data_IF_942492238241
#
_entry.id   IF_942492238241
#
_cell.length_a   1.000
_cell.length_b   1.000
_cell.length_c   1.000
_cell.angle_alpha   90.00
_cell.angle_beta   90.00
_cell.angle_gamma   90.00
#
_symmetry.space_group_name_H-M   'P 1'
#
loop_
_entity.id
_entity.type
_entity.pdbx_description
1 polymer ?
#
# COMPACT_ATOMS: atom_id res chain seq x y z
N UNK A 1 81.74 -86.06 31.59
CA UNK A 1 80.56 -86.25 30.31
C UNK A 1 78.78 -85.30 30.77
N UNK A 2 79.11 -84.02 29.52
CA UNK A 2 78.36 -82.62 30.14
C UNK A 2 77.25 -83.15 30.17
N UNK A 3 76.64 -81.64 30.26
CA UNK A 3 74.99 -81.58 30.33
C UNK A 3 74.34 -81.07 31.79
N UNK A 4 75.03 -80.38 32.47
CA UNK A 4 74.41 -79.83 33.63
C UNK A 4 74.31 -78.12 33.15
N UNK A 5 74.08 -77.26 32.02
CA UNK A 5 74.59 -76.01 31.49
C UNK A 5 73.60 -76.02 30.26
N UNK A 6 72.48 -74.89 30.54
CA UNK A 6 71.41 -74.64 29.53
C UNK A 6 70.24 -73.81 29.95
N UNK A 7 69.94 -73.92 31.25
CA UNK A 7 68.35 -73.50 31.26
C UNK A 7 68.24 -72.66 32.46
N UNK A 8 69.42 -72.48 32.96
CA UNK A 8 69.04 -71.35 34.27
C UNK A 8 70.04 -70.02 34.13
N UNK A 9 70.48 -70.10 33.09
CA UNK A 9 71.76 -68.40 32.35
C UNK A 9 70.92 -67.88 31.70
N UNK A 10 69.76 -68.15 31.06
CA UNK A 10 69.10 -67.72 30.37
C UNK A 10 67.88 -66.58 30.74
N UNK A 11 67.80 -67.03 32.10
CA UNK A 11 66.71 -66.13 32.92
C UNK A 11 67.85 -65.19 33.70
N UNK A 12 69.01 -65.58 34.40
CA UNK A 12 69.35 -64.37 35.25
C UNK A 12 70.23 -63.29 34.96
N UNK A 13 70.75 -63.33 33.33
CA UNK A 13 71.00 -62.03 32.45
C UNK A 13 70.11 -61.28 31.76
N UNK A 14 68.45 -61.66 32.07
CA UNK A 14 67.59 -60.48 31.75
C UNK A 14 67.31 -59.62 32.78
N UNK A 15 67.43 -60.09 33.84
CA UNK A 15 67.07 -59.54 34.88
C UNK A 15 67.62 -58.12 35.32
N UNK A 16 68.75 -58.23 35.31
CA UNK A 16 69.87 -57.24 35.55
C UNK A 16 70.31 -56.04 34.17
N UNK A 17 69.60 -56.08 33.05
CA UNK A 17 69.58 -55.34 32.15
C UNK A 17 68.44 -54.69 31.90
N UNK A 18 67.25 -55.01 32.63
CA UNK A 18 66.20 -54.10 32.98
C UNK A 18 66.42 -52.72 33.52
N UNK A 19 67.15 -52.78 34.42
CA UNK A 19 67.32 -51.81 35.34
C UNK A 19 67.82 -50.25 35.13
N UNK A 20 69.03 -50.73 34.12
CA UNK A 20 69.66 -48.96 33.56
C UNK A 20 69.21 -48.61 32.61
N UNK A 21 67.86 -48.58 31.82
CA UNK A 21 67.40 -47.75 30.98
C UNK A 21 66.40 -47.09 31.78
N UNK A 22 65.83 -47.55 32.86
CA UNK A 22 64.67 -46.90 33.48
C UNK A 22 64.98 -45.43 34.04
N UNK A 23 66.41 -44.80 34.13
CA UNK A 23 66.38 -43.32 33.98
C UNK A 23 66.63 -42.28 33.32
N UNK A 24 66.79 -42.75 32.06
CA UNK A 24 66.97 -41.89 31.26
C UNK A 24 65.27 -41.70 29.93
N UNK A 25 64.60 -42.39 30.35
CA UNK A 25 62.81 -42.11 30.04
C UNK A 25 62.61 -41.46 30.64
N UNK A 26 62.57 -41.07 32.12
CA UNK A 26 61.84 -40.59 33.19
C UNK A 26 62.18 -39.06 32.33
N UNK A 27 62.83 -38.34 32.05
CA UNK A 27 62.67 -36.61 31.61
C UNK A 27 61.99 -36.86 30.11
N UNK A 28 62.59 -37.77 29.31
CA UNK A 28 61.80 -37.66 27.85
C UNK A 28 60.27 -37.53 27.92
N UNK A 29 59.74 -38.61 28.90
CA UNK A 29 58.39 -38.63 29.18
C UNK A 29 57.56 -37.74 30.00
N UNK A 30 58.34 -37.10 31.18
CA UNK A 30 58.12 -35.72 31.80
C UNK A 30 57.55 -34.57 30.29
N UNK A 31 58.57 -34.49 29.72
CA UNK A 31 58.28 -33.42 28.22
C UNK A 31 57.25 -34.42 27.38
N UNK A 32 57.12 -35.00 26.96
CA UNK A 32 55.58 -35.61 26.06
C UNK A 32 54.62 -35.57 26.92
N UNK A 33 54.33 -35.53 27.91
CA UNK A 33 53.68 -35.54 28.98
C UNK A 33 52.94 -33.99 29.10
N UNK A 34 53.84 -33.09 28.95
CA UNK A 34 53.96 -31.92 28.93
C UNK A 34 53.35 -30.90 27.94
N UNK A 35 54.00 -31.75 26.55
CA UNK A 35 53.45 -31.61 24.96
C UNK A 35 52.35 -32.11 25.06
N UNK A 36 52.03 -33.21 25.56
CA UNK A 36 50.80 -33.36 25.17
C UNK A 36 49.48 -32.80 26.22
N UNK A 37 49.71 -32.39 27.49
CA UNK A 37 49.03 -31.41 28.20
C UNK A 37 48.72 -30.09 27.44
N UNK A 38 49.58 -29.67 26.63
CA UNK A 38 49.70 -28.11 25.93
C UNK A 38 48.80 -29.02 24.74
N UNK A 39 49.03 -29.97 24.24
CA UNK A 39 48.08 -29.82 22.75
C UNK A 39 46.69 -30.14 23.31
N UNK A 40 46.43 -30.85 24.46
CA UNK A 40 45.27 -30.61 24.91
C UNK A 40 44.69 -29.63 25.15
N UNK A 41 45.37 -28.64 25.92
CA UNK A 41 44.81 -27.42 26.84
C UNK A 41 44.72 -26.43 25.49
N UNK A 42 45.61 -26.65 24.40
CA UNK A 42 45.47 -25.67 23.00
C UNK A 42 44.31 -26.28 21.93
N UNK A 43 43.96 -27.42 22.00
CA UNK A 43 42.79 -28.18 21.30
C UNK A 43 41.63 -27.71 21.87
N UNK A 44 41.08 -27.56 23.40
CA UNK A 44 40.30 -27.49 24.32
C UNK A 44 40.11 -26.09 24.11
N UNK A 45 41.27 -24.96 24.06
CA UNK A 45 41.17 -23.82 23.73
C UNK A 45 40.78 -23.51 22.80
N UNK A 46 40.59 -23.96 21.50
CA UNK A 46 40.04 -23.71 20.12
C UNK A 46 39.22 -24.38 20.13
N UNK A 47 38.61 -25.22 20.62
CA UNK A 47 37.29 -25.82 20.64
C UNK A 47 36.02 -24.82 21.57
N UNK A 48 36.53 -24.27 22.16
CA UNK A 48 36.05 -23.02 22.80
C UNK A 48 36.38 -22.12 22.31
N UNK A 49 36.76 -21.50 21.63
CA UNK A 49 37.21 -20.47 20.74
C UNK A 49 35.86 -20.28 19.69
N UNK A 50 35.78 -21.54 19.08
CA UNK A 50 35.07 -22.58 17.68
C UNK A 50 33.57 -22.07 18.44
N UNK A 51 33.10 -22.29 19.28
CA UNK A 51 31.83 -22.37 19.90
C UNK A 51 31.75 -21.13 20.46
N UNK A 52 32.41 -19.95 20.81
CA UNK A 52 32.31 -18.65 21.17
C UNK A 52 31.88 -18.43 20.21
N UNK A 53 32.63 -18.04 19.37
CA UNK A 53 32.19 -17.26 17.67
C UNK A 53 31.13 -17.95 16.83
N UNK A 54 30.93 -19.21 17.13
CA UNK A 54 29.04 -19.73 16.67
C UNK A 54 28.43 -18.66 17.89
N UNK A 55 28.24 -19.08 18.81
CA UNK A 55 27.48 -18.65 19.93
C UNK A 55 27.60 -16.80 19.58
N UNK A 56 28.24 -16.33 19.60
CA UNK A 56 28.79 -15.02 19.25
C UNK A 56 27.56 -14.48 17.60
N UNK A 57 28.10 -15.35 16.47
CA UNK A 57 27.48 -15.07 15.72
C UNK A 57 26.01 -15.50 15.71
N UNK A 58 25.28 -16.21 16.36
CA UNK A 58 23.95 -16.71 16.72
C UNK A 58 23.13 -15.78 17.34
N UNK A 59 24.03 -15.12 18.47
CA UNK A 59 23.28 -13.62 18.83
C UNK A 59 23.12 -12.89 17.96
N UNK A 60 24.86 -12.23 17.07
CA UNK A 60 24.61 -11.03 16.10
C UNK A 60 23.26 -11.35 14.73
N UNK A 61 22.67 -12.58 14.53
CA UNK A 61 22.13 -12.95 13.90
C UNK A 61 20.52 -12.86 14.43
N UNK A 62 20.29 -13.01 15.84
CA UNK A 62 19.04 -13.10 16.82
C UNK A 62 18.77 -11.59 16.56
N UNK A 63 20.05 -10.59 17.02
CA UNK A 63 19.79 -8.96 17.00
C UNK A 63 19.14 -8.51 15.78
N UNK A 64 19.92 -8.89 14.58
CA UNK A 64 19.69 -8.46 13.22
C UNK A 64 18.04 -8.88 12.80
N UNK A 65 17.66 -9.75 13.64
CA UNK A 65 16.42 -10.70 13.44
C UNK A 65 15.61 -9.92 14.41
N UNK A 66 15.72 -8.86 15.39
CA UNK A 66 15.11 -8.58 15.97
C UNK A 66 14.92 -6.62 15.72
N UNK A 67 16.23 -6.23 15.19
CA UNK A 67 16.37 -5.03 14.95
C UNK A 67 15.06 -3.89 14.12
N UNK A 68 14.24 -5.20 13.35
CA UNK A 68 12.79 -4.31 12.85
C UNK A 68 12.20 -3.81 13.55
N UNK A 69 12.17 -4.57 15.15
CA UNK A 69 10.66 -4.33 16.36
C UNK A 69 11.02 -3.27 16.75
N UNK A 70 12.11 -2.16 16.83
CA UNK A 70 12.33 -1.28 17.61
C UNK A 70 12.03 0.03 16.35
N UNK A 71 11.31 0.11 14.97
CA UNK A 71 11.16 1.37 14.31
C UNK A 71 9.32 0.70 14.25
N UNK A 72 8.65 2.02 14.25
CA UNK A 72 7.06 2.15 14.40
C UNK A 72 6.71 1.48 13.23
N UNK A 73 7.19 1.88 12.13
CA UNK A 73 6.64 1.57 10.55
C UNK A 73 6.84 -0.01 10.07
N UNK A 74 7.61 -0.55 11.08
CA UNK A 74 7.40 -1.88 11.40
C UNK A 74 5.88 -2.87 11.67
N UNK A 75 5.83 -2.03 12.60
CA UNK A 75 4.22 -2.37 13.63
C UNK A 75 3.20 -1.95 12.57
N UNK A 76 3.00 -1.02 11.82
CA UNK A 76 1.70 -0.57 11.02
C UNK A 76 1.68 -1.53 9.70
N UNK A 77 3.00 -2.54 9.72
CA UNK A 77 3.09 -3.84 7.90
C UNK A 77 3.21 -4.99 9.06
N UNK A 78 3.43 -4.98 10.12
CA UNK A 78 3.89 -6.98 10.99
C UNK A 78 2.10 -7.09 10.96
N UNK A 79 2.51 -8.77 10.53
CA UNK A 79 1.78 -9.82 10.76
C UNK A 79 1.63 -10.65 12.27
N UNK A 80 0.95 -11.06 12.40
CA UNK A 80 1.01 -11.83 14.14
C UNK A 80 1.78 -12.81 13.67
N UNK A 81 2.17 -13.26 12.85
CA UNK A 81 3.72 -14.34 12.62
C UNK A 81 4.72 -13.57 12.42
N UNK A 82 4.66 -12.53 12.23
CA UNK A 82 6.20 -11.79 12.24
C UNK A 82 6.12 -11.14 13.59
N UNK A 83 5.45 -10.90 14.60
CA UNK A 83 5.45 -10.76 15.64
C UNK A 83 6.02 -11.90 16.52
N UNK A 84 5.08 -13.37 16.34
CA UNK A 84 5.15 -14.51 16.64
C UNK A 84 6.92 -14.29 16.51
N UNK A 85 7.28 -14.53 15.47
CA UNK A 85 8.42 -15.12 15.37
C UNK A 85 9.58 -13.76 16.26
N UNK A 86 9.60 -12.46 16.05
CA UNK A 86 10.46 -11.56 16.84
C UNK A 86 10.08 -11.97 18.79
N UNK A 87 9.17 -12.54 19.07
CA UNK A 87 8.06 -12.62 20.45
C UNK A 87 9.36 -13.92 20.81
N UNK A 88 9.64 -15.26 19.93
CA UNK A 88 9.91 -16.10 20.20
C UNK A 88 11.08 -16.07 20.03
N UNK A 89 12.37 -15.19 18.92
CA UNK A 89 13.46 -15.28 19.29
C UNK A 89 13.55 -14.02 20.41
N UNK A 90 13.47 -12.99 20.82
CA UNK A 90 13.59 -12.46 22.18
C UNK A 90 13.35 -13.11 23.42
N UNK A 91 12.36 -14.05 23.28
CA UNK A 91 12.18 -14.98 24.53
C UNK A 91 13.11 -15.80 24.48
N UNK A 92 13.85 -16.71 23.66
CA UNK A 92 15.01 -17.32 23.63
C UNK A 92 15.84 -16.76 23.97
N UNK A 93 16.52 -15.68 23.37
CA UNK A 93 17.38 -14.75 23.84
C UNK A 93 18.12 -13.88 24.82
N UNK A 94 17.05 -13.25 25.57
CA UNK A 94 16.56 -12.33 26.88
C UNK A 94 17.58 -12.66 27.90
N UNK A 95 17.90 -13.83 27.94
CA UNK A 95 18.75 -14.66 29.51
C UNK A 95 20.31 -14.04 28.93
N UNK A 96 21.08 -13.91 27.45
CA UNK A 96 22.21 -14.07 26.94
C UNK A 96 22.57 -12.86 26.49
N UNK A 97 21.55 -11.76 25.97
CA UNK A 97 21.55 -10.85 25.15
C UNK A 97 20.34 -9.58 25.70
N UNK A 98 21.25 -8.28 26.20
CA UNK A 98 20.37 -7.25 26.92
C UNK A 98 19.59 -6.85 25.74
N UNK A 99 19.87 -6.59 24.11
CA UNK A 99 18.92 -6.06 23.32
C UNK A 99 18.25 -6.78 22.99
N UNK A 100 17.99 -8.55 23.16
CA UNK A 100 16.90 -9.11 22.93
C UNK A 100 15.83 -8.94 24.26
N UNK A 101 16.46 -8.79 25.49
CA UNK A 101 15.74 -8.32 26.33
C UNK A 101 14.61 -7.35 26.59
N UNK A 102 15.35 -6.30 25.94
CA UNK A 102 14.59 -4.51 25.92
C UNK A 102 13.60 -5.02 24.13
N UNK A 103 14.06 -6.04 23.45
CA UNK A 103 13.24 -5.94 22.48
C UNK A 103 11.65 -7.55 22.89
N UNK A 104 12.43 -7.78 23.93
CA UNK A 104 11.37 -8.85 24.79
C UNK A 104 9.99 -7.84 25.55
N UNK A 105 10.34 -6.84 25.71
CA UNK A 105 9.60 -5.90 26.69
C UNK A 105 9.03 -5.09 25.77
N UNK A 106 9.69 -4.71 24.55
CA UNK A 106 8.99 -3.66 23.99
C UNK A 106 7.70 -4.41 23.00
N UNK A 107 8.03 -5.52 22.73
CA UNK A 107 7.07 -6.31 21.58
C UNK A 107 5.82 -6.83 22.68
N UNK A 108 6.35 -6.86 24.02
CA UNK A 108 4.99 -7.00 24.79
C UNK A 108 4.20 -5.76 25.12
N UNK A 109 4.62 -4.84 25.55
CA UNK A 109 4.14 -3.57 25.48
C UNK A 109 3.39 -2.83 24.43
N UNK A 110 3.83 -2.90 23.27
CA UNK A 110 3.52 -2.89 22.23
C UNK A 110 2.02 -3.91 21.10
N UNK A 111 2.28 -5.37 22.03
CA UNK A 111 0.91 -6.53 22.23
C UNK A 111 -0.20 -5.88 22.78
N UNK A 112 0.36 -5.61 23.65
CA UNK A 112 -0.87 -4.61 25.04
C UNK A 112 -1.31 -3.64 24.46
N UNK A 113 -0.57 -2.67 24.23
CA UNK A 113 -0.89 -1.10 23.55
C UNK A 113 -2.15 -1.52 22.53
N UNK A 114 -1.45 -2.24 21.41
CA UNK A 114 -2.02 -1.79 20.30
C UNK A 114 -3.86 -3.15 20.23
N UNK A 115 -3.58 -3.92 20.88
CA UNK A 115 -4.23 -5.26 20.77
C UNK A 115 -4.86 -5.51 22.11
N UNK A 116 -4.59 -5.05 23.37
CA UNK A 116 -5.15 -5.42 24.66
C UNK A 116 -4.17 -6.90 25.08
N UNK A 117 -3.83 -7.31 24.77
CA UNK A 117 -3.37 -9.25 24.50
C UNK A 117 -2.16 -8.83 25.63
N UNK A 118 -1.93 -9.24 26.97
CA UNK A 118 -0.82 -9.51 28.28
C UNK A 118 -0.19 -10.94 27.86
N UNK A 119 0.78 -10.36 27.09
CA UNK A 119 1.61 -11.55 27.10
C UNK A 119 2.04 -12.30 28.28
N UNK A 120 2.42 -11.78 29.39
CA UNK A 120 2.62 -12.38 30.37
C UNK A 120 1.77 -12.97 31.19
N UNK A 121 0.33 -12.97 31.09
CA UNK A 121 -0.74 -13.53 32.04
C UNK A 121 -0.84 -15.19 31.61
N UNK A 122 -0.41 -15.40 30.41
CA UNK A 122 -0.34 -16.88 29.64
C UNK A 122 0.65 -17.33 29.36
N UNK A 123 1.04 -17.60 30.89
CA UNK A 123 2.61 -18.91 31.10
C UNK A 123 1.75 -20.37 30.80
N UNK A 124 0.54 -20.21 29.81
CA UNK A 124 0.01 -21.37 29.80
C UNK A 124 -0.92 -21.56 28.26
N UNK A 125 -0.68 -20.73 27.21
CA UNK A 125 -0.53 -21.36 26.06
C UNK A 125 -0.11 -19.54 25.03
N UNK A 126 1.28 -19.70 24.54
CA UNK A 126 2.01 -18.65 23.88
C UNK A 126 1.04 -19.00 22.18
N UNK A 127 0.12 -19.82 21.79
CA UNK A 127 -0.36 -20.39 20.67
C UNK A 127 -1.80 -19.40 21.14
N UNK A 128 -2.09 -19.39 22.05
CA UNK A 128 -3.33 -18.73 22.30
C UNK A 128 -3.34 -17.41 22.25
N UNK A 129 -2.28 -16.99 22.82
CA UNK A 129 -1.99 -15.19 22.60
C UNK A 129 -2.15 -14.92 20.93
N UNK A 130 -1.60 -15.77 20.05
CA UNK A 130 -0.91 -15.71 19.02
C UNK A 130 -2.67 -16.00 17.89
N UNK A 131 -3.56 -16.60 18.69
CA UNK A 131 -4.95 -16.71 17.86
C UNK A 131 -5.63 -15.89 18.41
N UNK A 132 -5.71 -14.78 19.64
CA UNK A 132 -6.38 -13.37 19.90
C UNK A 132 -5.35 -12.24 19.12
N UNK A 133 -4.23 -12.53 18.76
CA UNK A 133 -3.88 -11.37 17.57
C UNK A 133 -4.29 -11.36 16.55
N UNK A 134 -4.65 -12.55 16.00
CA UNK A 134 -4.98 -12.77 14.52
C UNK A 134 -6.93 -13.01 14.91
N UNK A 135 -7.31 -13.17 15.28
CA UNK A 135 -8.66 -12.21 15.64
C UNK A 135 -8.86 -11.08 15.91
N UNK A 136 -7.70 -10.26 16.81
CA UNK A 136 -8.34 -9.25 16.68
C UNK A 136 -7.75 -8.03 15.46
N UNK A 137 -6.84 -8.78 14.64
CA UNK A 137 -6.11 -8.10 13.68
C UNK A 137 -7.66 -8.15 12.30
N UNK A 138 -7.68 -9.64 12.56
CA UNK A 138 -9.38 -9.61 11.62
C UNK A 138 -10.60 -8.45 11.49
N UNK A 139 -10.58 -8.77 13.39
CA UNK A 139 -11.59 -7.70 13.84
C UNK A 139 -11.74 -6.28 13.31
N UNK A 140 -9.84 -6.06 13.50
CA UNK A 140 -9.71 -4.40 12.84
C UNK A 140 -10.17 -3.90 11.80
N UNK A 141 -9.35 -4.80 10.44
CA UNK A 141 -9.55 -5.37 9.05
C UNK A 141 -11.17 -5.22 8.72
N UNK A 142 -12.02 -5.48 9.30
CA UNK A 142 -13.56 -5.54 9.17
C UNK A 142 -13.91 -4.28 9.82
N UNK A 143 -13.82 -3.74 10.34
CA UNK A 143 -14.16 -2.62 10.98
C UNK A 143 -13.49 -1.38 9.85
N UNK A 144 -12.28 -1.72 10.04
CA UNK A 144 -11.72 -0.52 8.17
C UNK A 144 -13.06 -0.99 7.05
N UNK A 145 -12.82 -2.56 6.70
CA UNK A 145 -13.98 -2.17 5.61
C UNK A 145 -15.37 -2.14 5.46
N UNK A 146 -15.78 -2.09 6.62
CA UNK A 146 -17.03 -1.90 7.16
C UNK A 146 -17.28 -0.41 7.21
N UNK A 147 -16.45 -0.06 7.47
CA UNK A 147 -16.49 2.02 7.37
C UNK A 147 -16.22 2.69 5.82
N UNK A 148 -15.31 1.52 5.23
CA UNK A 148 -15.09 2.11 3.44
C UNK A 148 -16.17 1.89 2.82
N UNK A 149 -17.08 0.71 2.94
CA UNK A 149 -18.18 0.19 2.46
C UNK A 149 -19.10 1.04 2.66
N UNK A 150 -19.58 1.42 4.26
CA UNK A 150 -20.84 2.24 4.61
C UNK A 150 -20.44 3.99 4.37
N UNK A 151 -18.81 4.09 3.85
CA UNK A 151 -18.57 5.48 3.39
C UNK A 151 -19.30 5.44 1.86
N UNK A 152 -18.75 4.67 1.00
CA UNK A 152 -18.98 4.31 -0.01
C UNK A 152 -20.77 4.19 -0.48
N UNK A 153 -21.85 3.34 0.45
CA UNK A 153 -22.92 3.52 0.23
C UNK A 153 -23.54 4.57 0.41
N UNK A 154 -22.70 5.82 1.71
CA UNK A 154 -23.65 7.19 1.75
C UNK A 154 -23.10 7.59 0.81
N UNK A 155 -21.94 7.80 -0.30
CA UNK A 155 -22.16 8.56 -1.54
C UNK A 155 -22.76 8.02 -3.03
N UNK A 156 -23.15 6.78 -2.72
CA UNK A 156 -23.93 6.24 -3.74
C UNK A 156 -25.30 6.65 -3.45
N UNK A 157 -25.94 6.84 -2.50
CA UNK A 157 -27.36 7.44 -2.18
C UNK A 157 -27.44 8.54 -2.39
N UNK A 158 -26.21 9.65 -1.79
CA UNK A 158 -26.27 10.60 -2.18
C UNK A 158 -26.04 11.16 -3.91
N UNK A 159 -25.52 10.74 -4.64
CA UNK A 159 -25.44 10.65 -6.33
C UNK A 159 -26.73 9.50 -6.35
N UNK A 160 -27.40 9.06 -5.65
CA UNK A 160 -29.18 8.28 -6.69
C UNK A 160 -29.99 10.00 -6.34
N UNK A 161 -29.95 10.51 -4.75
CA UNK A 161 -30.90 11.42 -4.10
C UNK A 161 -30.46 12.68 -5.39
N UNK A 162 -29.34 13.10 -6.18
CA UNK A 162 -29.28 13.60 -6.64
C UNK A 162 -29.61 13.87 -7.99
N UNK A 163 -29.67 12.20 -8.36
CA UNK A 163 -30.10 11.90 -9.76
C UNK A 163 -31.74 12.17 -9.77
N UNK A 164 -32.27 11.43 -8.90
CA UNK A 164 -33.73 11.51 -8.41
C UNK A 164 -34.10 13.46 -8.54
N UNK A 165 -33.24 14.03 -8.01
CA UNK A 165 -33.54 15.42 -7.59
C UNK A 165 -33.74 16.44 -8.84
N UNK A 166 -32.55 15.69 -10.00
CA UNK A 166 -32.31 16.12 -11.26
C UNK A 166 -33.29 15.74 -11.89
N UNK A 167 -33.65 14.34 -12.07
CA UNK A 167 -34.42 14.04 -12.95
C UNK A 167 -35.93 14.73 -12.80
N UNK A 168 -36.43 14.94 -11.43
CA UNK A 168 -37.91 15.54 -11.14
C UNK A 168 -37.74 17.19 -11.28
N UNK A 169 -36.66 17.55 -11.61
CA UNK A 169 -36.60 19.08 -11.72
C UNK A 169 -36.82 18.62 -13.43
N UNK A 170 -36.33 17.93 -14.10
CA UNK A 170 -36.21 18.06 -15.81
C UNK A 170 -37.82 17.97 -16.21
N UNK A 171 -38.65 16.84 -15.13
CA UNK A 171 -39.87 16.83 -15.29
C UNK A 171 -40.77 17.91 -15.42
N UNK A 172 -40.66 18.36 -13.92
CA UNK A 172 -41.37 19.94 -13.70
C UNK A 172 -41.09 21.01 -14.40
N UNK A 173 -39.93 20.89 -15.24
CA UNK A 173 -39.97 21.41 -16.15
C UNK A 173 -40.45 21.34 -17.43
N UNK A 174 -40.24 20.16 -18.00
CA UNK A 174 -41.31 19.54 -19.01
C UNK A 174 -42.60 19.36 -19.14
N UNK A 175 -43.06 19.45 -18.02
CA UNK A 175 -44.83 18.92 -17.75
C UNK A 175 -45.15 20.84 -17.35
N UNK A 176 -44.20 22.12 -16.92
CA UNK A 176 -44.69 23.71 -17.54
C UNK A 176 -44.69 23.99 -18.03
N UNK A 177 -43.45 23.31 -19.33
CA UNK A 177 -43.48 24.01 -20.70
C UNK A 177 -45.01 23.30 -21.75
N UNK A 178 -45.19 21.93 -21.06
CA UNK A 178 -46.62 21.69 -21.92
C UNK A 178 -48.13 22.13 -21.52
N UNK A 179 -48.09 22.94 -20.20
CA UNK A 179 -48.91 23.39 -19.64
C UNK A 179 -49.00 24.59 -19.43
N UNK A 180 -48.04 25.30 -19.78
CA UNK A 180 -48.00 27.12 -20.47
C UNK A 180 -48.79 27.10 -21.55
N UNK A 181 -49.33 27.94 -22.00
CA UNK A 181 -49.52 28.89 -23.31
C UNK A 181 -48.39 28.14 -24.46
N UNK A 182 -48.93 27.90 -25.34
CA UNK A 182 -47.79 27.19 -26.43
C UNK A 182 -47.63 28.33 -26.70
N UNK A 183 -46.30 28.71 -27.87
CA UNK A 183 -45.52 29.28 -28.05
C UNK A 183 -46.60 30.62 -29.29
N UNK A 184 -47.97 30.29 -29.36
CA UNK A 184 -48.70 31.00 -30.43
C UNK A 184 -50.39 31.22 -29.93
N UNK A 185 -49.95 31.19 -28.62
CA UNK A 185 -51.33 31.72 -28.08
C UNK A 185 -51.90 33.08 -27.62
N UNK A 186 -53.05 33.32 -27.97
CA UNK A 186 -53.60 34.63 -28.50
C UNK A 186 -53.22 34.80 -26.45
N UNK A 187 -53.63 34.25 -25.56
CA UNK A 187 -53.75 34.38 -24.23
C UNK A 187 -52.18 35.23 -23.61
N UNK A 188 -51.20 34.40 -24.17
CA UNK A 188 -50.04 35.02 -24.17
C UNK A 188 -49.50 36.37 -24.79
N UNK A 189 -50.62 36.42 -25.96
CA UNK A 189 -50.13 37.69 -26.52
C UNK A 189 -50.64 38.75 -25.33
N UNK A 190 -51.82 38.54 -24.87
CA UNK A 190 -52.85 39.68 -23.76
C UNK A 190 -51.81 39.96 -22.73
N UNK A 191 -51.01 38.86 -22.03
CA UNK A 191 -50.15 38.98 -21.04
C UNK A 191 -49.03 39.93 -20.97
N UNK A 192 -48.55 39.85 -22.56
CA UNK A 192 -47.48 40.56 -22.81
C UNK A 192 -47.87 41.98 -23.36
N UNK A 193 -48.68 41.94 -23.81
CA UNK A 193 -49.57 43.23 -24.20
C UNK A 193 -49.71 43.97 -22.60
N UNK A 194 -50.38 43.67 -21.72
CA UNK A 194 -50.66 44.08 -20.16
C UNK A 194 -49.19 44.26 -19.46
N UNK A 195 -48.49 43.23 -19.51
CA UNK A 195 -46.81 43.57 -19.12
C UNK A 195 -46.60 44.55 -19.35
N UNK A 196 -46.43 44.75 -20.57
CA UNK A 196 -46.21 46.44 -21.45
C UNK A 196 -46.48 47.96 -21.33
N UNK A 197 -48.08 47.49 -20.90
CA UNK A 197 -48.92 48.81 -20.30
C UNK A 197 -48.28 49.44 -19.52
N UNK A 198 -48.24 50.66 -19.74
CA UNK A 198 -47.60 51.83 -18.99
C UNK A 198 -46.18 51.96 -19.22
N UNK A 199 -45.55 51.05 -19.42
CA UNK A 199 -43.95 50.76 -19.12
C UNK A 199 -43.07 51.38 -20.49
N UNK A 200 -43.66 51.87 -21.34
CA UNK A 200 -42.97 52.45 -22.62
C UNK A 200 -43.93 53.43 -23.41
N UNK A 201 -43.15 54.25 -24.70
CA UNK A 201 -44.30 54.62 -25.48
C UNK A 201 -45.04 53.43 -26.46
N UNK A 202 -46.24 53.89 -26.34
CA UNK A 202 -47.13 53.52 -27.26
C UNK A 202 -46.85 52.71 -28.16
N UNK A 203 -46.03 53.63 -29.06
CA UNK A 203 -46.10 53.53 -30.12
C UNK A 203 -44.63 51.92 -29.85
N UNK A 204 -43.47 52.24 -29.30
CA UNK A 204 -42.33 51.23 -29.12
C UNK A 204 -43.36 49.95 -29.14
N UNK A 205 -44.36 49.97 -28.14
CA UNK A 205 -45.14 48.84 -27.80
C UNK A 205 -46.00 48.47 -28.45
N UNK A 206 -46.60 48.88 -29.47
CA UNK A 206 -47.19 48.79 -30.25
C UNK A 206 -46.48 47.75 -31.97
N UNK A 207 -44.99 48.02 -31.95
CA UNK A 207 -44.05 47.36 -32.62
C UNK A 207 -43.47 46.42 -31.85
N UNK A 208 -43.53 46.29 -31.11
CA UNK A 208 -43.03 45.13 -30.28
C UNK A 208 -44.07 43.71 -30.28
N UNK A 209 -45.25 44.17 -29.63
CA UNK A 209 -46.32 43.32 -29.98
C UNK A 209 -46.27 42.67 -31.64
N UNK A 210 -46.31 43.35 -32.75
CA UNK A 210 -46.33 43.16 -34.49
C UNK A 210 -45.25 42.36 -34.35
N UNK A 211 -44.21 42.95 -33.82
CA UNK A 211 -42.64 41.99 -34.35
C UNK A 211 -43.35 40.25 -33.12
N UNK A 212 -43.26 39.95 -32.47
CA UNK A 212 -43.98 39.09 -31.58
C UNK A 212 -45.12 38.16 -32.37
N UNK A 213 -45.57 39.03 -33.05
CA UNK A 213 -46.47 38.28 -33.96
C UNK A 213 -46.11 37.53 -34.76
N UNK A 214 -45.24 37.99 -35.58
CA UNK A 214 -44.35 37.56 -36.46
C UNK A 214 -43.16 36.38 -36.18
N UNK A 215 -42.82 36.83 -35.46
CA UNK A 215 -41.63 35.47 -34.49
C UNK A 215 -42.32 34.66 -34.03
N UNK A 216 -43.78 34.44 -34.21
CA UNK A 216 -44.40 32.99 -33.24
C UNK A 216 -43.86 32.06 -33.66
N UNK A 217 -42.91 31.20 -34.28
CA UNK A 217 -42.83 30.23 -34.05
C UNK A 217 -41.44 29.71 -33.41
N UNK A 218 -42.57 28.22 -32.43
CA UNK A 218 -41.93 27.98 -31.57
C UNK A 218 -40.63 27.02 -31.71
N UNK A 219 -39.30 27.30 -30.96
CA UNK A 219 -37.83 26.40 -30.98
C UNK A 219 -37.90 25.31 -31.61
N UNK A 220 -38.85 24.21 -31.04
CA UNK A 220 -39.19 23.11 -31.53
C UNK A 220 -39.48 22.90 -33.46
N UNK A 221 -40.69 23.92 -33.34
CA UNK A 221 -41.11 24.25 -34.82
C UNK A 221 -40.42 24.44 -36.03
N UNK A 222 -39.07 25.54 -35.35
CA UNK A 222 -37.95 25.87 -36.02
C UNK A 222 -36.95 24.70 -36.42
N UNK A 223 -37.11 23.72 -35.71
CA UNK A 223 -35.84 22.89 -36.07
C UNK A 223 -36.51 21.33 -36.33
N UNK A 224 -37.66 21.48 -36.25
CA UNK A 224 -38.83 20.32 -37.48
C UNK A 224 -38.74 20.82 -38.98
N UNK A 225 -38.40 21.39 -39.51
CA UNK A 225 -38.05 22.24 -40.32
C UNK A 225 -37.21 22.29 -41.04
N UNK A 226 -36.65 20.34 -41.96
CA UNK A 226 -35.41 20.43 -42.49
C UNK A 226 -35.49 21.34 -43.87
N UNK A 227 -33.85 22.43 -43.91
CA UNK A 227 -34.13 23.64 -44.73
C UNK A 227 -33.72 22.70 -46.24
N UNK A 228 -35.09 22.80 -47.38
CA UNK A 228 -35.27 22.52 -48.29
C UNK A 228 -33.93 23.06 -48.92
N UNK A 229 -33.25 22.65 -49.64
CA UNK A 229 -31.97 23.30 -50.57
C UNK A 229 -32.32 23.44 -52.23
N UNK A 230 -32.50 24.88 -51.95
CA UNK A 230 -33.17 25.39 -53.51
C UNK A 230 -32.00 24.85 -54.14
N UNK A 231 -32.47 24.57 -55.94
CA UNK A 231 -31.87 24.24 -56.95
C UNK A 231 -31.36 25.42 -57.11
N UNK A 232 -29.55 25.40 -57.45
CA UNK A 232 -28.24 26.34 -57.80
C UNK A 232 -28.97 26.63 -59.21
N UNK A 233 -29.47 27.68 -59.74
CA UNK A 233 -29.75 28.37 -61.12
C UNK A 233 -28.28 27.80 -61.95
N UNK A 234 -28.61 27.62 -63.22
CA UNK A 234 -27.35 27.13 -64.27
C UNK A 234 -27.04 28.95 -64.57
N UNK A 235 -25.97 29.34 -64.68
CA UNK A 235 -25.43 30.52 -65.56
C UNK A 235 -24.21 29.95 -66.45
N UNK A 236 -25.06 30.43 -68.00
CA UNK A 236 -24.86 30.52 -69.12
C UNK A 236 -23.35 31.47 -69.46
N UNK A 237 -22.74 30.30 -69.87
CA UNK A 237 -21.07 31.50 -70.19
C UNK A 237 -21.10 32.21 -71.33
N UNK A 238 -21.43 33.47 -71.68
CA UNK A 238 -20.54 34.59 -72.18
C UNK A 238 -19.68 35.38 -72.25
N UNK A 239 -18.60 35.13 -73.06
CA UNK A 239 -17.60 35.62 -73.54
C UNK A 239 -17.12 36.94 -74.40
N UNK A 240 -16.15 38.13 -73.85
CA UNK A 240 -16.04 39.07 -74.14
C UNK A 240 -14.98 40.34 -73.32
N UNK A 241 -14.05 40.16 -73.56
CA UNK A 241 -12.69 40.91 -73.71
C UNK A 241 -12.52 42.32 -72.71
N UNK A 242 -11.27 42.41 -72.19
CA UNK A 242 -10.80 43.88 -71.13
C UNK A 242 -10.99 44.88 -72.31
N UNK A 243 -11.14 46.30 -71.78
CA UNK A 243 -10.74 47.45 -72.55
C UNK A 243 -10.54 48.41 -71.50
N UNK A 244 -9.29 48.83 -71.54
CA UNK A 244 -8.65 49.86 -69.97
C UNK A 244 -8.49 51.32 -71.21
N UNK A 245 -9.10 52.00 -70.29
CA UNK A 245 -8.41 53.66 -71.18
C UNK A 245 -9.00 54.56 -70.08
N UNK A 246 -7.58 54.98 -69.32
CA UNK A 246 -7.56 56.21 -68.67
C UNK A 246 -8.24 57.17 -69.52
N UNK A 247 -8.77 58.34 -68.47
CA UNK A 247 -7.91 59.70 -68.75
C UNK A 247 -8.48 61.09 -67.75
N UNK A 248 -7.50 61.42 -66.77
CA UNK A 248 -7.24 63.02 -66.42
C UNK A 248 -8.49 63.38 -65.65
N UNK A 249 -8.09 63.76 -64.54
CA UNK A 249 -7.74 65.99 -64.22
C UNK A 249 -9.16 66.53 -63.67
N UNK A 250 -9.12 67.07 -62.82
CA UNK A 250 -9.31 68.45 -62.48
C UNK A 250 -8.76 68.99 -61.29
N UNK A 251 -7.57 70.10 -61.56
CA UNK A 251 -7.55 70.56 -60.05
C UNK A 251 -8.35 71.77 -59.84
N UNK A 252 -8.89 71.87 -58.53
CA UNK A 252 -8.11 73.09 -57.38
C UNK A 252 -8.80 73.27 -56.33
#
# INVERSE_FOLDING_TARGET
MSEADGMDEAVDGAMRTGLMVAARIGEQLARMREEEQRNIAAAEEHRARQLQERFDAQRAAARAQLAPTARDDWWDKATPEMIQQAHQTATAWKAYDPEASQASEHIRDQVQARYGIDVNNTGADEASVFAALSRAQQAQTEAENGRTKASDARTDEVVAVAAVAGANRQDKAAQKAQDGPGCDSPERRQQLAESLEGKGDREAVNSRLLADKHQGTPATAAVALKPSLSKTSKMTKQSGKEKILERGGLER
#
